data_IF_796263536000
#
_entry.id   IF_796263536000
#
_cell.length_a   1.000
_cell.length_b   1.000
_cell.length_c   1.000
_cell.angle_alpha   90.00
_cell.angle_beta   90.00
_cell.angle_gamma   90.00
#
_symmetry.space_group_name_H-M   'P 1'
#
loop_
_entity.id
_entity.type
_entity.pdbx_description
1 polymer ?
#
# COMPACT_ATOMS: atom_id res chain seq x y z
N UNK A 1 -16.82 20.95 -2.50
CA UNK A 1 -16.29 19.46 -2.72
C UNK A 1 -16.14 18.81 -1.40
N UNK A 2 -15.14 19.59 -0.93
CA UNK A 2 -14.85 18.17 0.74
C UNK A 2 -15.98 17.52 1.27
N UNK A 3 -16.97 18.84 1.54
CA UNK A 3 -18.02 18.18 1.96
C UNK A 3 -18.95 17.09 1.67
N UNK A 4 -18.61 16.88 0.65
CA UNK A 4 -19.30 15.50 -0.08
C UNK A 4 -18.45 14.58 -0.17
N UNK A 5 -17.11 14.31 0.03
CA UNK A 5 -16.14 13.77 0.50
C UNK A 5 -16.58 13.24 1.67
N UNK A 6 -16.39 14.13 2.30
CA UNK A 6 -16.51 13.94 3.88
C UNK A 6 -17.67 12.94 4.31
N UNK A 7 -18.74 13.65 3.75
CA UNK A 7 -20.39 12.18 3.56
C UNK A 7 -20.09 11.27 3.29
N UNK A 8 -18.99 10.95 2.04
CA UNK A 8 -19.07 9.72 1.65
C UNK A 8 -18.67 8.68 2.55
N UNK A 9 -17.45 9.01 2.96
CA UNK A 9 -16.98 8.02 3.65
C UNK A 9 -17.48 8.44 5.12
N UNK A 10 -17.43 9.31 5.67
CA UNK A 10 -18.02 9.27 7.49
C UNK A 10 -19.46 9.63 7.81
N UNK A 11 -19.98 9.70 6.39
CA UNK A 11 -21.74 10.35 6.82
C UNK A 11 -21.86 11.09 7.62
N UNK A 12 -22.92 12.02 7.81
CA UNK A 12 -23.30 13.70 8.29
C UNK A 12 -23.16 13.08 9.89
N UNK A 13 -22.46 12.35 10.41
CA UNK A 13 -22.61 12.75 11.71
C UNK A 13 -20.90 13.55 11.80
N UNK A 14 -21.00 14.21 13.13
CA UNK A 14 -19.66 14.43 13.12
C UNK A 14 -18.56 13.99 14.01
N UNK A 15 -19.14 13.09 15.08
CA UNK A 15 -18.69 11.81 15.98
C UNK A 15 -17.81 11.09 15.41
N UNK A 16 -16.37 10.66 15.50
CA UNK A 16 -14.91 10.23 14.86
C UNK A 16 -14.78 9.41 16.19
N UNK A 17 -14.75 8.27 16.12
CA UNK A 17 -14.43 7.40 16.96
C UNK A 17 -13.33 5.93 16.06
N UNK A 18 -13.25 4.97 16.91
CA UNK A 18 -12.05 4.11 16.46
C UNK A 18 -12.67 2.82 15.43
N UNK A 19 -14.18 3.04 15.70
CA UNK A 19 -15.50 2.23 14.47
C UNK A 19 -15.33 3.23 13.24
N UNK A 20 -14.72 4.25 13.27
CA UNK A 20 -14.27 4.92 11.71
C UNK A 20 -13.30 4.72 11.19
N UNK A 21 -12.18 3.84 11.68
CA UNK A 21 -10.96 4.14 11.43
C UNK A 21 -10.76 3.38 9.86
N UNK A 22 -11.72 2.49 9.50
CA UNK A 22 -11.46 2.01 8.10
C UNK A 22 -12.07 3.14 7.69
N UNK A 23 -12.92 3.57 7.48
CA UNK A 23 -13.55 4.87 6.44
C UNK A 23 -12.53 5.83 6.01
N UNK A 24 -12.04 5.85 7.77
CA UNK A 24 -10.88 6.93 7.60
C UNK A 24 -9.54 6.73 6.50
N UNK A 25 -9.08 5.28 6.71
CA UNK A 25 -8.22 4.53 6.09
C UNK A 25 -8.34 5.05 4.74
N UNK A 26 -9.50 4.23 3.85
CA UNK A 26 -10.14 4.56 2.73
C UNK A 26 -10.18 5.74 2.29
N UNK A 27 -10.84 6.46 3.04
CA UNK A 27 -10.59 8.37 2.30
C UNK A 27 -9.21 8.73 2.44
N UNK A 28 -8.54 8.37 3.10
CA UNK A 28 -6.58 8.70 3.12
C UNK A 28 -6.08 8.25 1.83
N UNK A 29 -6.64 6.72 1.50
CA UNK A 29 -5.71 5.75 0.74
C UNK A 29 -6.22 5.92 -0.89
N UNK A 30 -7.57 6.76 -0.92
CA UNK A 30 -8.32 7.35 -2.20
C UNK A 30 -7.54 8.64 -2.60
N UNK A 31 -7.69 9.77 -1.63
CA UNK A 31 -7.05 11.62 -1.85
C UNK A 31 -5.56 11.20 -2.08
N UNK A 32 -4.89 10.14 -1.30
CA UNK A 32 -3.50 10.85 -1.18
C UNK A 32 -2.98 9.53 -2.25
N UNK A 33 -3.33 8.37 -2.92
CA UNK A 33 -2.71 7.65 -3.98
C UNK A 33 -3.68 6.99 -4.73
N UNK A 34 -4.84 6.77 -4.34
CA UNK A 34 -5.52 5.36 -5.15
C UNK A 34 -6.10 6.69 -6.53
N UNK A 35 -6.52 7.61 -5.95
CA UNK A 35 -7.05 8.54 -7.56
C UNK A 35 -5.96 8.86 -8.37
N UNK A 36 -4.80 9.96 -7.78
CA UNK A 36 -4.13 10.16 -8.83
C UNK A 36 -3.31 8.79 -9.24
N UNK A 37 -2.90 7.78 -8.71
CA UNK A 37 -2.61 6.33 -9.74
C UNK A 37 -4.28 5.86 -10.56
N UNK A 38 -5.01 6.14 -10.30
CA UNK A 38 -5.44 6.04 -11.03
C UNK A 38 -6.18 6.98 -12.47
N UNK A 39 -5.82 7.91 -12.31
CA UNK A 39 -5.71 9.47 -13.43
C UNK A 39 -4.66 9.24 -13.83
N UNK A 40 -3.30 9.25 -13.53
CA UNK A 40 -1.97 8.93 -13.83
C UNK A 40 -1.83 7.57 -14.86
N UNK A 41 -2.58 6.50 -14.18
CA UNK A 41 -2.77 5.33 -15.25
C UNK A 41 -3.32 5.51 -16.50
N UNK A 42 -4.72 6.24 -16.13
CA UNK A 42 -5.30 6.33 -17.35
C UNK A 42 -4.49 7.14 -18.31
N UNK A 43 -4.32 8.60 -17.73
CA UNK A 43 -3.33 9.19 -18.57
C UNK A 43 -2.31 8.61 -19.38
N UNK A 44 -1.49 7.68 -18.90
CA UNK A 44 -0.42 7.34 -19.86
C UNK A 44 -1.41 6.11 -20.56
N UNK A 45 -1.92 4.93 -20.08
CA UNK A 45 -2.72 4.66 -21.31
C UNK A 45 -3.41 4.76 -22.79
N UNK A 46 -3.87 6.03 -22.84
CA UNK A 46 -4.24 6.73 -23.90
C UNK A 46 -3.36 7.65 -24.34
N UNK A 47 -2.28 7.94 -23.82
CA UNK A 47 -1.55 9.21 -24.28
C UNK A 47 -0.17 8.51 -24.55
N UNK A 48 0.43 7.78 -24.04
CA UNK A 48 2.00 7.16 -24.23
C UNK A 48 1.91 5.87 -25.46
N UNK A 49 2.11 6.32 -26.92
CA UNK A 49 1.71 5.82 -28.00
C UNK A 49 2.96 5.10 -27.72
N UNK A 50 2.94 3.56 -28.55
CA UNK A 50 4.06 3.03 -28.47
C UNK A 50 4.22 2.73 -26.93
N UNK A 51 3.66 2.67 -26.38
CA UNK A 51 4.50 2.10 -24.96
C UNK A 51 3.06 1.24 -24.06
N UNK A 52 3.21 0.31 -23.50
CA UNK A 52 2.30 -0.61 -22.59
C UNK A 52 2.40 0.13 -21.20
N UNK A 53 1.10 0.37 -20.76
CA UNK A 53 1.10 0.90 -19.03
C UNK A 53 0.91 -0.37 -18.36
N UNK A 54 1.81 -0.66 -17.20
CA UNK A 54 1.05 -1.91 -16.20
C UNK A 54 1.06 -0.65 -15.18
N UNK A 55 0.01 -1.53 -14.26
CA UNK A 55 -0.34 -1.22 -12.71
C UNK A 55 -0.60 -2.18 -11.85
N UNK A 56 0.05 -2.20 -10.79
CA UNK A 56 -0.82 -3.53 -9.86
C UNK A 56 -1.07 -2.41 -8.81
N UNK A 57 -1.66 -3.50 -7.69
CA UNK A 57 -2.27 -3.25 -6.58
C UNK A 57 -2.02 -4.13 -5.57
N UNK A 58 -0.79 -3.51 -4.88
CA UNK A 58 -0.16 -4.65 -3.39
C UNK A 58 -1.36 -4.69 -2.38
N UNK A 59 -1.89 -5.85 -2.01
CA UNK A 59 -3.47 -6.02 -1.36
C UNK A 59 -2.39 -7.48 -0.22
N UNK A 60 -1.05 -8.17 -0.52
CA UNK A 60 -0.24 -9.12 0.64
C UNK A 60 -0.27 -8.85 1.43
N UNK A 61 -0.65 -9.01 2.80
CA UNK A 61 -0.59 -9.14 4.33
C UNK A 61 0.89 -10.40 4.93
N UNK A 62 2.11 -9.81 4.61
CA UNK A 62 2.99 -10.74 5.41
C UNK A 62 3.30 -11.03 7.07
N UNK A 63 4.21 -11.04 7.43
CA UNK A 63 4.39 -11.24 9.26
C UNK A 63 5.04 -10.15 9.17
N UNK A 64 5.39 -9.50 8.13
CA UNK A 64 6.41 -8.00 8.86
C UNK A 64 5.45 -6.92 7.91
N UNK A 65 5.18 -5.78 8.44
CA UNK A 65 4.43 -4.73 7.88
C UNK A 65 5.01 -3.44 8.72
N UNK A 66 5.39 -2.00 7.79
CA UNK A 66 5.12 -0.81 8.78
C UNK A 66 4.24 -0.29 9.81
N UNK A 67 2.95 -1.46 9.48
CA UNK A 67 1.62 -0.73 10.41
C UNK A 67 1.76 -0.97 11.81
N UNK A 68 2.70 -2.38 11.55
CA UNK A 68 3.23 -3.29 13.36
C UNK A 68 3.94 -2.34 13.72
N UNK A 69 4.95 -2.21 12.88
CA UNK A 69 6.09 -1.19 13.07
C UNK A 69 5.74 -0.02 14.12
N UNK A 70 5.21 1.02 13.60
CA UNK A 70 4.72 2.00 13.48
C UNK A 70 3.24 2.37 14.71
N UNK A 71 2.81 1.10 15.14
CA UNK A 71 1.22 0.85 15.77
C UNK A 71 0.28 1.67 15.16
N UNK A 72 0.22 1.40 13.96
CA UNK A 72 -0.71 2.30 12.79
C UNK A 72 -1.63 1.88 13.04
N UNK A 73 -1.99 0.15 12.77
CA UNK A 73 -2.90 -0.80 12.47
C UNK A 73 -4.19 -0.89 13.23
N UNK A 74 -4.32 0.01 14.07
CA UNK A 74 -5.15 -0.47 15.13
C UNK A 74 -6.12 -1.49 15.38
N UNK A 75 -5.64 -2.46 15.31
CA UNK A 75 -5.73 -4.18 15.67
C UNK A 75 -6.42 -5.02 14.09
N UNK A 76 -6.51 -3.80 13.09
CA UNK A 76 -6.86 -4.35 11.81
C UNK A 76 -6.24 -4.92 10.47
N UNK A 77 -5.00 -4.70 11.11
CA UNK A 77 -4.02 -5.91 10.43
C UNK A 77 -4.07 -5.34 8.39
N UNK A 78 -4.27 -3.92 8.21
CA UNK A 78 -4.36 -3.59 6.82
C UNK A 78 -2.93 -3.83 6.72
N UNK A 79 -2.99 -3.65 5.04
CA UNK A 79 -1.55 -3.34 4.16
C UNK A 79 -1.01 -1.81 4.09
N UNK A 80 -0.81 -1.18 4.66
CA UNK A 80 -0.13 0.15 4.54
C UNK A 80 0.84 0.34 3.80
N UNK A 81 1.11 1.63 3.18
CA UNK A 81 2.09 2.01 2.44
C UNK A 81 3.50 1.61 2.86
N UNK A 82 4.17 1.43 1.46
CA UNK A 82 5.54 0.73 1.61
C UNK A 82 6.25 -0.73 1.99
N UNK A 83 4.82 -0.96 2.25
CA UNK A 83 4.99 -2.59 2.95
C UNK A 83 5.30 -3.35 1.65
N UNK A 84 5.45 -3.58 0.11
CA UNK A 84 5.62 -4.11 -0.87
C UNK A 84 7.29 -4.00 -0.88
N UNK A 85 7.92 -3.01 -0.29
CA UNK A 85 9.54 -2.44 -0.30
C UNK A 85 10.04 -3.80 0.12
N UNK A 86 9.59 -4.17 1.20
CA UNK A 86 10.02 -5.57 2.26
C UNK A 86 9.90 -6.59 1.27
N UNK A 87 9.36 -7.02 0.26
CA UNK A 87 9.53 -8.04 -0.76
C UNK A 87 10.39 -7.33 -1.73
N UNK A 88 10.75 -6.71 -1.92
CA UNK A 88 12.08 -5.95 -2.98
C UNK A 88 13.11 -5.38 -2.27
N UNK A 89 13.55 -5.11 -1.20
CA UNK A 89 14.84 -4.36 -0.24
C UNK A 89 14.65 -5.09 1.00
N UNK A 90 15.97 -5.28 1.64
CA UNK A 90 16.08 -5.97 2.78
C UNK A 90 15.71 -4.87 3.40
N UNK A 91 14.89 -5.20 4.87
CA UNK A 91 13.78 -3.90 5.74
C UNK A 91 15.20 -3.65 6.44
N UNK A 92 16.40 -4.19 6.87
CA UNK A 92 17.69 -3.54 7.63
C UNK A 92 18.20 -2.43 6.55
N UNK A 93 18.15 -2.09 5.33
CA UNK A 93 18.74 -1.41 3.75
C UNK A 93 17.99 -0.46 3.92
N UNK A 94 16.54 -0.39 4.50
CA UNK A 94 15.59 0.45 4.49
C UNK A 94 15.28 1.92 5.54
N UNK A 95 15.62 0.88 6.77
CA UNK A 95 15.24 1.53 7.73
C UNK A 95 16.68 1.25 9.00
N UNK A 96 17.22 1.12 8.37
CA UNK A 96 18.58 0.67 9.53
C UNK A 96 18.79 -0.41 10.45
N UNK A 97 19.84 -0.76 11.04
CA UNK A 97 19.78 -2.02 12.00
C UNK A 97 18.71 -1.83 12.72
N UNK A 98 17.72 -3.10 12.59
CA UNK A 98 16.69 -2.86 14.00
C UNK A 98 16.37 -4.55 14.20
N UNK A 99 16.49 -4.73 15.66
CA UNK A 99 15.96 -5.79 15.76
C UNK A 99 14.61 -6.05 16.08
N UNK A 100 13.40 -5.14 15.59
CA UNK A 100 12.28 -5.24 14.68
C UNK A 100 12.16 -5.95 13.66
N UNK A 101 13.32 -5.52 12.67
CA UNK A 101 13.28 -5.83 11.07
C UNK A 101 14.29 -7.34 10.95
N UNK A 102 13.28 -8.39 11.21
CA UNK A 102 14.05 -9.76 11.19
C UNK A 102 13.30 -9.48 9.55
N UNK A 103 14.65 -10.96 9.06
CA UNK A 103 14.17 -11.17 7.43
C UNK A 103 12.92 -11.72 7.37
N UNK A 104 12.41 -12.12 6.36
CA UNK A 104 11.20 -12.70 5.46
C UNK A 104 11.88 -14.07 6.02
N UNK A 105 10.55 -14.82 6.78
CA UNK A 105 10.96 -16.32 7.32
C UNK A 105 9.54 -17.61 7.09
N UNK A 106 8.40 -16.86 6.54
CA UNK A 106 7.51 -17.56 6.14
C UNK A 106 7.62 -18.55 4.76
N UNK A 107 6.93 -19.46 4.41
CA UNK A 107 6.71 -19.93 3.02
C UNK A 107 6.12 -18.61 2.28
N UNK A 108 4.94 -18.14 2.74
CA UNK A 108 4.26 -17.76 1.86
C UNK A 108 5.04 -15.41 1.68
N UNK A 109 5.73 -15.39 2.54
CA UNK A 109 6.61 -14.20 2.37
C UNK A 109 7.83 -14.21 1.09
N UNK A 110 8.79 -15.44 1.42
CA UNK A 110 9.47 -15.73 0.51
C UNK A 110 8.97 -15.97 -0.64
N UNK A 111 7.76 -16.84 -1.03
CA UNK A 111 7.28 -16.71 -2.24
C UNK A 111 6.57 -15.46 -2.72
N UNK A 112 5.90 -14.34 -2.22
CA UNK A 112 5.52 -13.12 -2.17
C UNK A 112 7.02 -12.11 -2.53
N UNK A 113 7.85 -12.22 -2.01
CA UNK A 113 9.31 -11.57 -2.45
C UNK A 113 9.99 -12.31 -3.75
N UNK A 114 9.18 -13.28 -3.73
CA UNK A 114 10.07 -14.45 -5.48
C UNK A 114 8.74 -13.45 -6.58
N UNK A 115 7.96 -13.35 -6.35
CA UNK A 115 6.82 -12.81 -7.02
C UNK A 115 7.11 -11.46 -7.52
N UNK A 116 7.42 -10.40 -6.60
CA UNK A 116 7.51 -8.92 -6.57
C UNK A 116 9.23 -8.69 -7.38
N UNK A 117 9.62 -9.57 -7.06
CA UNK A 117 11.58 -9.43 -7.89
C UNK A 117 11.03 -9.86 -9.32
N UNK A 118 10.57 -11.00 -9.62
CA UNK A 118 10.48 -11.17 -10.53
C UNK A 118 9.40 -10.42 -11.49
N UNK A 119 8.25 -9.64 -11.24
CA UNK A 119 7.73 -8.49 -11.48
C UNK A 119 8.24 -7.57 -12.10
N UNK A 120 9.31 -7.14 -10.91
CA UNK A 120 9.71 -5.93 -11.38
C UNK A 120 11.27 -6.06 -12.33
N UNK A 121 12.28 -7.30 -12.21
CA UNK A 121 13.12 -7.83 -12.82
C UNK A 121 12.96 -8.02 -14.35
N UNK A 122 11.59 -9.11 -14.92
CA UNK A 122 10.86 -8.62 -16.14
C UNK A 122 10.74 -7.75 -16.56
N UNK A 123 10.00 -6.47 -16.19
CA UNK A 123 9.36 -4.95 -16.41
C UNK A 123 10.91 -4.32 -17.10
N UNK A 124 12.12 -4.59 -16.26
CA UNK A 124 13.55 -4.10 -16.81
C UNK A 124 14.20 -4.85 -17.62
N UNK A 125 13.69 -5.63 -17.90
CA UNK A 125 14.75 -6.26 -19.23
C UNK A 125 13.59 -6.48 -20.80
#
# INVERSE_FOLDING_TARGET
MARRVYFYYLGKGLNIDEDHSEALTQLYSDIHFMVDYDLVTQYYAHHAHHRNTYRYEFRYRGELSFGDLFDTNVGKHWVPHEDELLYLFQAEELLGPSKYLQQLRTPEDLEMRDIMSKLWTNFAT
#
